data_IF_747894811671
#
_entry.id   IF_747894811671
#
_cell.length_a   1.000
_cell.length_b   1.000
_cell.length_c   1.000
_cell.angle_alpha   90.00
_cell.angle_beta   90.00
_cell.angle_gamma   90.00
#
_symmetry.space_group_name_H-M   'P 1'
#
loop_
_entity.id
_entity.type
_entity.pdbx_description
1 polymer ?
#
# COMPACT_ATOMS: atom_id res chain seq x y z
N UNK A 1 -12.26 2.94 18.14
CA UNK A 1 -12.55 2.25 16.54
C UNK A 1 -12.67 3.11 15.59
N UNK A 2 -14.37 3.27 15.58
CA UNK A 2 -15.04 3.69 14.64
C UNK A 2 -15.07 5.23 14.46
N UNK A 3 -14.57 5.96 15.61
CA UNK A 3 -14.30 7.40 14.81
C UNK A 3 -13.07 7.36 14.24
N UNK A 4 -11.71 6.64 14.33
CA UNK A 4 -10.66 6.88 14.44
C UNK A 4 -10.74 6.30 12.44
N UNK A 5 -12.07 5.35 12.35
CA UNK A 5 -12.16 4.86 11.01
C UNK A 5 -12.82 6.16 10.22
N UNK A 6 -13.70 6.91 10.54
CA UNK A 6 -13.81 8.27 9.89
C UNK A 6 -12.86 9.73 9.53
N UNK A 7 -12.05 9.43 10.61
CA UNK A 7 -11.11 10.26 10.93
C UNK A 7 -10.15 10.19 9.43
N UNK A 8 -9.42 8.46 9.27
CA UNK A 8 -9.03 8.05 7.95
C UNK A 8 -9.65 7.92 6.67
N UNK A 9 -11.07 7.95 6.94
CA UNK A 9 -11.65 8.39 5.33
C UNK A 9 -11.80 9.60 5.18
N UNK A 10 -11.46 10.52 5.94
CA UNK A 10 -11.49 12.15 5.64
C UNK A 10 -9.91 12.41 4.77
N UNK A 11 -9.21 11.53 4.61
CA UNK A 11 -8.23 11.85 3.58
C UNK A 11 -8.31 11.13 2.37
N UNK A 12 -9.56 11.04 1.82
CA UNK A 12 -9.76 10.31 0.53
C UNK A 12 -9.29 11.41 -0.69
N UNK A 13 -9.47 12.48 -0.69
CA UNK A 13 -9.23 13.44 -1.72
C UNK A 13 -7.55 13.88 -1.56
N UNK A 14 -7.07 13.29 -0.42
CA UNK A 14 -5.08 14.00 -0.97
C UNK A 14 -4.75 11.87 -1.03
N UNK A 15 -5.14 11.20 -0.89
CA UNK A 15 -5.17 9.84 -1.12
C UNK A 15 -5.44 9.79 -2.79
N UNK A 16 -6.55 10.41 -3.33
CA UNK A 16 -6.95 10.44 -4.97
C UNK A 16 -5.65 11.18 -5.45
N UNK A 17 -5.35 12.68 -4.99
CA UNK A 17 -4.33 13.37 -5.71
C UNK A 17 -3.12 12.37 -6.01
N UNK A 18 -3.04 11.43 -4.74
CA UNK A 18 -1.69 11.17 -4.23
C UNK A 18 -1.30 9.82 -5.56
N UNK A 19 -2.70 8.99 -5.90
CA UNK A 19 -2.79 8.12 -6.52
C UNK A 19 -2.48 7.95 -8.04
N UNK A 20 -2.47 9.65 -9.05
CA UNK A 20 -2.20 10.04 -10.02
C UNK A 20 -1.11 9.78 -10.46
N UNK A 21 -0.21 9.62 -9.09
CA UNK A 21 1.36 9.80 -9.30
C UNK A 21 2.01 8.18 -9.81
N UNK A 22 0.73 6.95 -9.39
CA UNK A 22 1.41 5.97 -9.46
C UNK A 22 0.53 5.36 -10.58
N UNK A 23 -0.54 6.18 -11.34
CA UNK A 23 -1.49 5.41 -12.40
C UNK A 23 -0.55 4.69 -13.14
N UNK A 24 0.69 5.17 -13.72
CA UNK A 24 1.43 4.39 -14.81
C UNK A 24 2.90 3.66 -14.40
N UNK A 25 2.75 3.52 -12.78
CA UNK A 25 3.92 2.94 -12.11
C UNK A 25 3.27 1.25 -13.20
N UNK A 26 4.79 0.60 -12.78
CA UNK A 26 4.73 -0.85 -13.55
C UNK A 26 4.51 -1.50 -11.97
N UNK A 27 5.62 -1.35 -11.75
CA UNK A 27 6.02 -2.12 -10.29
C UNK A 27 5.50 -1.27 -9.01
N UNK A 28 5.28 -1.78 -7.99
CA UNK A 28 5.24 -1.13 -6.65
C UNK A 28 5.40 -1.92 -5.38
N UNK A 29 5.99 -1.47 -4.35
CA UNK A 29 6.69 -2.32 -3.23
C UNK A 29 5.71 -1.77 -1.91
N UNK A 30 5.20 -2.63 -1.15
CA UNK A 30 4.58 -1.79 0.19
C UNK A 30 5.39 -2.62 1.00
N UNK A 31 5.85 -1.69 1.95
CA UNK A 31 6.92 -2.61 3.16
C UNK A 31 5.91 -2.55 4.43
N UNK A 32 6.37 -3.11 5.38
CA UNK A 32 5.64 -3.50 6.15
C UNK A 32 6.93 -4.32 7.18
N UNK A 33 6.37 -4.08 8.51
CA UNK A 33 7.31 -4.45 9.91
C UNK A 33 6.53 -4.72 10.70
N UNK A 34 6.85 -6.36 11.26
CA UNK A 34 5.71 -6.47 12.50
C UNK A 34 4.21 -6.38 12.63
N UNK A 35 3.72 -5.90 13.21
CA UNK A 35 1.86 -5.86 12.94
C UNK A 35 1.45 -5.23 11.55
N UNK A 36 2.56 -4.08 10.83
CA UNK A 36 2.14 -3.90 9.83
C UNK A 36 2.23 -4.53 8.09
N UNK A 37 3.09 -5.59 8.60
CA UNK A 37 3.67 -6.59 7.60
C UNK A 37 2.06 -7.50 7.09
N UNK A 38 0.85 -7.94 7.67
CA UNK A 38 -0.23 -7.92 6.89
C UNK A 38 -0.62 -6.96 6.15
N UNK A 39 -0.57 -5.65 6.63
CA UNK A 39 -1.47 -4.68 6.04
C UNK A 39 -0.97 -4.27 4.89
N UNK A 40 0.67 -4.85 4.79
CA UNK A 40 1.51 -4.13 3.46
C UNK A 40 1.45 -5.27 2.82
N UNK A 41 1.32 -6.61 2.69
CA UNK A 41 0.56 -7.49 1.77
C UNK A 41 -0.89 -7.98 1.35
N UNK A 42 -2.08 -6.75 1.81
CA UNK A 42 -2.98 -6.76 1.59
C UNK A 42 -3.30 -5.51 0.64
N UNK A 43 -2.39 -4.31 0.98
CA UNK A 43 -2.61 -3.45 -0.25
C UNK A 43 -1.78 -3.52 -1.31
N UNK A 44 -0.95 -4.59 -1.42
CA UNK A 44 -0.13 -4.95 -2.60
C UNK A 44 -0.96 -5.47 -3.31
N UNK A 45 -1.83 -6.32 -2.58
CA UNK A 45 -3.10 -7.43 -3.23
C UNK A 45 -4.01 -6.77 -4.01
N UNK A 46 -4.61 -5.44 -3.31
CA UNK A 46 -5.45 -4.72 -3.62
C UNK A 46 -4.94 -4.04 -4.84
N UNK A 47 -4.04 -3.62 -4.66
CA UNK A 47 -3.09 -2.97 -5.95
C UNK A 47 -3.99 -3.69 -6.78
N UNK A 48 -3.32 -4.74 -6.97
CA UNK A 48 -2.94 -5.95 -7.73
C UNK A 48 -4.03 -6.08 -8.81
N UNK A 49 -5.33 -6.40 -7.95
CA UNK A 49 -6.76 -6.95 -8.00
C UNK A 49 -7.17 -5.52 -9.61
N UNK A 50 -7.56 -4.70 -9.01
CA UNK A 50 -8.23 -3.75 -8.92
C UNK A 50 -7.53 -2.53 -10.32
N UNK A 51 -5.82 -2.47 -10.46
CA UNK A 51 -5.11 -1.69 -11.14
C UNK A 51 -4.59 -2.02 -12.16
N UNK A 52 -4.28 -3.67 -11.59
CA UNK A 52 -3.61 -4.82 -12.57
C UNK A 52 -1.62 -4.24 -12.39
N UNK A 53 -1.33 -3.28 -11.61
CA UNK A 53 -0.25 -2.84 -11.18
C UNK A 53 0.67 -3.96 -10.01
N UNK A 54 1.84 -4.21 -10.80
CA UNK A 54 2.38 -5.66 -10.22
C UNK A 54 2.99 -5.06 -9.09
N UNK A 55 2.26 -5.29 -8.15
CA UNK A 55 2.42 -4.76 -7.15
C UNK A 55 2.47 -5.94 -5.42
N UNK A 56 4.40 -5.66 -4.62
CA UNK A 56 4.99 -7.00 -3.88
C UNK A 56 4.60 -6.50 -2.79
N UNK A 57 4.14 -7.16 -1.29
CA UNK A 57 4.12 -6.84 0.15
C UNK A 57 5.32 -7.24 0.68
N UNK A 58 6.21 -6.98 1.27
CA UNK A 58 8.09 -7.14 1.40
C UNK A 58 8.40 -6.69 3.07
N UNK A 59 8.53 -7.83 3.72
CA UNK A 59 9.35 -7.48 5.17
C UNK A 59 10.21 -6.40 4.96
N UNK A 60 9.89 -5.24 5.73
CA UNK A 60 11.08 -4.23 5.78
C UNK A 60 12.31 -4.45 5.93
N UNK A 61 12.50 -5.40 6.84
CA UNK A 61 13.60 -5.31 7.55
C UNK A 61 14.70 -6.27 6.84
N UNK A 62 13.91 -6.83 5.69
CA UNK A 62 14.53 -7.53 4.72
C UNK A 62 15.38 -6.83 3.17
N UNK A 63 14.83 -6.16 3.30
CA UNK A 63 15.01 -4.73 1.89
C UNK A 63 15.92 -4.34 1.42
N UNK A 64 17.34 -4.34 2.81
CA UNK A 64 18.71 -4.69 2.47
C UNK A 64 19.54 -5.71 1.99
N UNK A 65 18.81 -6.41 1.88
CA UNK A 65 18.96 -8.31 1.68
C UNK A 65 18.53 -8.41 0.12
N UNK A 66 17.88 -7.48 -0.45
CA UNK A 66 17.41 -7.31 -2.06
C UNK A 66 16.27 -7.92 -1.85
N UNK A 67 14.79 -7.65 -2.20
CA UNK A 67 13.77 -8.09 -2.69
C UNK A 67 13.63 -8.69 -3.78
#
# INVERSE_FOLDING_TARGET
>A
MPDLIKETLSLNDEIERLSQIFTYAHNFLYLGRGYNYPSALEGALKLKEISYIHAEGYPAAEMKHGP
#
